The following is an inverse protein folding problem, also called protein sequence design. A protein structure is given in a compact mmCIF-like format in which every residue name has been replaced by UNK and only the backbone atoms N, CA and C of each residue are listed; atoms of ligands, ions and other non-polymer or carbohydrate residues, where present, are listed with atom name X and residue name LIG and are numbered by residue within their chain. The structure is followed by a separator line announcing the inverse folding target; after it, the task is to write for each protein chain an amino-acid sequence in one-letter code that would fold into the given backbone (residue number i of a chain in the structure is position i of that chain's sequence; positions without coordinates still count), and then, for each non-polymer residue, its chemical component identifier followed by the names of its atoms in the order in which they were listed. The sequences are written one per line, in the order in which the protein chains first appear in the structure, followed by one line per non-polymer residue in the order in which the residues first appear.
data_IF_786323270742
#
_entry.id   IF_786323270742
#
_cell.length_a   1.000
_cell.length_b   1.000
_cell.length_c   1.000
_cell.angle_alpha   90.00
_cell.angle_beta   90.00
_cell.angle_gamma   90.00
#
_symmetry.space_group_name_H-M   'P 1'
#
loop_
_entity.id
_entity.type
_entity.pdbx_description
1 polymer ?
#
# COMPACT_ATOMS: atom_id res chain seq x y z
N UNK A 1 7.66 2.47 -13.79
CA UNK A 1 7.86 1.05 -14.73
C UNK A 1 8.41 1.08 -15.69
N UNK A 2 9.00 -0.05 -16.63
CA UNK A 2 9.98 0.05 -17.80
C UNK A 2 8.75 1.15 -18.43
N UNK A 3 8.94 1.54 -19.49
CA UNK A 3 7.85 3.10 -20.32
C UNK A 3 7.38 1.75 -21.25
N UNK A 4 6.29 1.34 -21.28
CA UNK A 4 5.68 0.34 -22.62
C UNK A 4 5.04 -0.72 -22.10
N UNK A 5 5.76 -1.23 -20.78
CA UNK A 5 5.11 -2.01 -20.21
C UNK A 5 3.54 -2.17 -19.57
N UNK A 6 2.91 -3.55 -19.56
CA UNK A 6 1.83 -3.65 -19.07
C UNK A 6 1.20 -3.09 -17.52
N UNK A 7 2.36 -3.32 -16.92
CA UNK A 7 2.32 -2.61 -15.68
C UNK A 7 2.29 -0.86 -15.98
N UNK A 8 3.17 -0.28 -16.34
CA UNK A 8 3.04 1.07 -16.82
C UNK A 8 1.59 1.38 -17.86
N UNK A 9 1.39 0.87 -18.66
CA UNK A 9 0.09 0.98 -18.90
C UNK A 9 -1.13 1.32 -17.77
N UNK A 10 -1.46 -0.20 -17.29
CA UNK A 10 -1.92 -0.29 -16.08
C UNK A 10 -2.28 0.25 -15.07
N UNK A 11 -0.99 0.83 -14.74
CA UNK A 11 -0.98 2.21 -13.49
C UNK A 11 0.05 3.67 -13.64
N UNK A 12 -0.01 3.55 -14.87
CA UNK A 12 0.55 5.08 -15.10
C UNK A 12 0.19 6.02 -14.88
N UNK A 13 -1.39 6.14 -15.45
CA UNK A 13 -2.03 7.16 -14.95
C UNK A 13 -3.29 7.14 -13.88
N UNK A 14 -2.67 6.29 -12.79
CA UNK A 14 -3.25 6.39 -11.18
C UNK A 14 -1.56 7.00 -10.31
N UNK A 15 -0.62 7.07 -10.69
CA UNK A 15 0.65 6.87 -10.26
C UNK A 15 0.66 9.03 -9.56
N UNK A 16 -0.16 9.37 -10.36
CA UNK A 16 0.49 10.86 -9.50
C UNK A 16 -1.12 11.70 -8.79
N UNK A 17 -1.97 10.68 -8.62
CA UNK A 17 -3.25 10.63 -8.19
C UNK A 17 -2.85 9.95 -6.31
N UNK A 18 -1.68 9.48 -6.65
CA UNK A 18 -1.94 8.25 -4.93
C UNK A 18 -0.33 9.41 -4.70
N UNK A 19 0.58 10.06 -5.39
CA UNK A 19 1.43 10.87 -5.32
C UNK A 19 1.51 11.21 -3.53
N UNK A 20 0.31 11.88 -3.13
CA UNK A 20 0.27 12.28 -1.88
C UNK A 20 0.08 11.28 -0.53
N UNK A 21 -0.82 9.97 -0.87
CA UNK A 21 -0.85 8.87 -0.09
C UNK A 21 0.42 8.35 0.02
N UNK A 22 1.66 8.22 -0.70
CA UNK A 22 3.17 7.76 -1.13
C UNK A 22 3.92 8.58 -0.32
N UNK A 23 3.64 9.88 -0.24
CA UNK A 23 4.34 11.24 0.84
C UNK A 23 4.36 10.28 2.21
N UNK A 24 2.73 10.46 2.22
CA UNK A 24 2.65 10.33 3.65
C UNK A 24 3.15 8.95 4.50
N UNK A 25 2.68 7.78 3.61
CA UNK A 25 4.02 6.26 4.10
C UNK A 25 4.85 6.40 4.13
N UNK A 26 5.41 7.32 3.16
CA UNK A 26 6.65 7.56 3.74
C UNK A 26 7.43 8.26 4.78
N UNK A 27 6.71 9.24 5.09
CA UNK A 27 7.09 9.67 6.36
C UNK A 27 6.55 8.97 7.63
N UNK A 28 5.52 8.19 7.62
CA UNK A 28 5.32 7.36 8.36
C UNK A 28 6.04 5.97 8.83
N UNK A 29 6.25 5.68 7.78
CA UNK A 29 7.85 4.59 7.64
C UNK A 29 8.94 5.26 8.26
N UNK A 30 9.24 6.18 8.40
CA UNK A 30 10.41 6.71 8.74
C UNK A 30 10.09 6.75 10.11
N UNK A 31 9.60 7.41 10.24
CA UNK A 31 8.65 6.97 12.28
C UNK A 31 8.58 5.88 12.76
N UNK A 32 8.41 5.15 12.00
CA UNK A 32 9.17 3.45 12.28
C UNK A 32 9.98 2.79 11.90
N UNK A 33 11.35 3.56 11.72
CA UNK A 33 12.34 2.64 11.05
C UNK A 33 11.82 1.68 10.16
N UNK A 34 10.96 1.96 9.39
CA UNK A 34 10.33 0.38 8.60
C UNK A 34 10.64 1.36 7.04
N UNK A 35 10.63 -0.09 6.18
CA UNK A 35 10.22 0.12 4.71
C UNK A 35 8.83 0.62 4.32
N UNK A 36 8.72 1.37 3.54
CA UNK A 36 7.86 2.51 2.52
C UNK A 36 6.94 1.22 2.13
N UNK A 37 7.32 -0.35 1.92
CA UNK A 37 6.68 -1.18 1.54
C UNK A 37 6.13 -2.23 2.36
N UNK A 38 6.24 -2.07 4.22
CA UNK A 38 5.88 -2.75 4.99
C UNK A 38 4.49 -2.28 5.38
N UNK A 39 4.35 -0.79 5.37
CA UNK A 39 3.41 -0.17 5.96
C UNK A 39 1.78 -0.08 5.55
N UNK A 40 1.77 -0.66 4.15
CA UNK A 40 0.36 -1.57 3.27
C UNK A 40 0.42 -2.31 4.05
N UNK A 41 1.11 -3.23 4.63
CA UNK A 41 1.05 -4.22 5.46
C UNK A 41 0.41 -4.09 6.40
N UNK A 42 1.16 -3.75 7.45
CA UNK A 42 0.96 -3.33 8.60
C UNK A 42 -0.74 -2.70 9.08
N UNK A 43 -0.64 -1.67 7.94
CA UNK A 43 -2.09 -1.20 7.90
C UNK A 43 -3.00 -2.40 7.92
N UNK A 44 -2.64 -3.69 6.65
CA UNK A 44 -3.85 -4.27 6.19
C UNK A 44 -3.95 -5.23 7.95
N UNK A 45 -2.86 -5.96 8.54
CA UNK A 45 -2.75 -6.59 9.77
C UNK A 45 -3.47 -5.46 10.79
N UNK A 46 -3.27 -4.39 11.03
CA UNK A 46 -4.08 -3.61 12.03
C UNK A 46 -5.39 -3.71 11.90
N UNK A 47 -6.39 -3.95 10.62
CA UNK A 47 -7.80 -4.11 10.18
C UNK A 47 -7.80 -4.92 10.58
N UNK A 48 -7.32 -6.23 11.17
CA UNK A 48 -7.92 -7.60 11.56
C UNK A 48 -7.87 -8.58 10.39
N UNK A 49 -6.95 -7.98 9.49
CA UNK A 49 -7.12 -9.09 8.29
C UNK A 49 -6.16 -9.94 7.80
N UNK A 50 -6.06 -11.18 7.17
CA UNK A 50 -4.64 -11.76 6.70
C UNK A 50 -4.13 -11.34 5.67
N UNK A 51 -3.42 -10.87 5.02
CA UNK A 51 -3.18 -10.15 3.88
C UNK A 51 -2.43 -11.52 2.84
N UNK A 52 -2.72 -11.74 1.38
CA UNK A 52 -1.95 -12.65 0.56
C UNK A 52 -1.22 -12.18 0.06
N UNK A 53 0.07 -11.85 0.44
CA UNK A 53 0.97 -11.10 0.34
C UNK A 53 2.03 -11.82 -1.24
N UNK A 54 1.62 -11.65 -2.69
CA UNK A 54 2.86 -11.73 -3.71
C UNK A 54 4.54 -11.90 -3.14
N UNK A 55 5.24 -12.67 -3.92
CA UNK A 55 6.44 -12.09 -3.75
C UNK A 55 7.08 -13.08 -4.70
N UNK A 56 8.87 -12.43 -5.39
CA UNK A 56 9.20 -13.28 -6.21
C UNK A 56 10.42 -12.87 -5.85
N UNK A 57 11.31 -12.51 -4.35
CA UNK A 57 12.58 -12.55 -4.05
C UNK A 57 12.23 -12.84 -2.33
N UNK A 58 13.40 -13.20 -2.23
CA UNK A 58 13.69 -13.39 -0.55
C UNK A 58 13.32 -12.84 0.21
N UNK A 59 14.26 -11.14 -0.21
CA UNK A 59 13.79 -10.07 0.68
C UNK A 59 12.32 -9.53 0.82
N UNK A 60 11.74 -9.57 -0.03
CA UNK A 60 10.31 -9.60 -0.46
C UNK A 60 9.33 -10.26 0.95
N UNK A 61 9.75 -11.27 0.94
CA UNK A 61 9.28 -12.72 1.48
C UNK A 61 10.19 -11.96 3.52
N UNK A 62 11.08 -11.71 3.68
CA UNK A 62 11.47 -10.98 4.91
C UNK A 62 10.61 -9.82 5.23
N UNK A 63 10.54 -9.00 4.59
CA UNK A 63 9.92 -7.22 4.43
C UNK A 63 8.70 -8.08 4.83
N UNK A 64 7.97 -8.19 4.31
CA UNK A 64 6.47 -8.87 4.90
C UNK A 64 6.58 -9.31 6.22
N UNK A 65 7.37 -10.52 6.30
CA UNK A 65 7.03 -10.69 8.07
C UNK A 65 7.91 -9.89 8.79
N UNK A 66 8.92 -8.87 8.66
CA UNK A 66 9.00 -8.16 9.79
C UNK A 66 8.23 -6.69 9.92
N UNK A 67 6.98 -6.91 8.50
CA UNK A 67 5.83 -6.03 8.74
C UNK A 67 4.74 -6.27 9.99
N UNK A 68 4.77 -7.36 10.48
CA UNK A 68 3.89 -7.05 11.99
C UNK A 68 4.66 -7.04 12.54
N UNK A 69 5.85 -6.47 13.35
CA UNK A 69 6.31 -5.75 14.45
C UNK A 69 5.71 -4.55 14.44
N UNK A 70 5.18 -3.86 13.32
CA UNK A 70 5.08 -2.59 13.26
C UNK A 70 3.32 -2.18 13.41
N UNK A 71 3.30 -1.13 14.61
CA UNK A 71 2.35 -1.15 15.84
C UNK A 71 1.75 0.41 14.84
N UNK A 72 0.62 0.61 14.41
CA UNK A 72 0.28 1.79 13.72
C UNK A 72 -0.63 2.33 14.80
N UNK A 73 -0.32 3.74 14.75
CA UNK A 73 -1.45 4.23 15.63
C UNK A 73 -2.82 4.59 14.61
N UNK A 74 -3.82 5.29 15.60
CA UNK A 74 -5.09 5.02 15.11
C UNK A 74 -4.90 6.36 13.90
N UNK A 75 -4.38 7.27 14.13
CA UNK A 75 -4.11 8.88 13.44
C UNK A 75 -3.30 8.59 12.48
N UNK A 76 -2.28 7.60 12.07
CA UNK A 76 -1.65 7.30 11.28
C UNK A 76 -2.50 6.50 10.48
N UNK A 77 -3.46 5.63 10.65
CA UNK A 77 -4.15 4.44 10.28
C UNK A 77 -5.43 5.32 9.60
N UNK A 78 -6.26 6.31 9.83
CA UNK A 78 -6.63 7.20 9.26
C UNK A 78 -6.17 8.08 8.56
N UNK A 79 -5.03 8.78 8.72
CA UNK A 79 -3.99 9.94 7.15
C UNK A 79 -3.71 8.74 6.56
N UNK A 80 -4.08 7.74 6.42
CA UNK A 80 -3.30 6.86 5.27
C UNK A 80 -4.91 6.59 4.37
N UNK A 81 -5.92 5.95 5.21
CA UNK A 81 -7.17 5.75 4.79
C UNK A 81 -7.75 7.47 3.98
N UNK A 82 -7.51 8.30 4.89
CA UNK A 82 -8.08 9.92 4.00
C UNK A 82 -7.69 10.16 2.95
N UNK A 83 -6.34 9.63 2.83
CA UNK A 83 -5.07 10.51 1.76
C UNK A 83 -5.45 9.12 0.73
N UNK A 84 -5.84 7.94 0.47
CA UNK A 84 -6.66 7.14 -0.36
C UNK A 84 -8.06 7.12 -0.90
N UNK A 85 -8.55 7.54 -0.04
CA UNK A 85 -10.54 7.87 -0.46
C UNK A 85 -10.02 9.27 -1.30
N UNK A 86 -9.11 10.35 -0.69
CA UNK A 86 -9.07 11.39 -1.87
C UNK A 86 -8.54 11.08 -3.36
N UNK A 87 -7.36 9.65 -2.80
CA UNK A 87 -6.78 9.69 -4.39
C UNK A 87 -7.82 8.87 -5.28
N UNK A 88 -9.02 8.74 -4.80
CA UNK A 88 -9.90 8.14 -5.49
C UNK A 88 -9.58 7.29 -7.04
N UNK A 89 -8.49 6.28 -6.94
CA UNK A 89 -8.23 5.37 -7.65
C UNK A 89 -9.01 4.03 -7.52
N UNK A 90 -9.49 3.61 -8.60
CA UNK A 90 -10.14 2.20 -8.25
C UNK A 90 -9.41 1.33 -9.19
N UNK A 91 -8.67 0.38 -8.18
CA UNK A 91 -7.82 -0.68 -8.91
C UNK A 91 -8.71 -1.90 -9.49
N UNK A 92 -10.04 -1.62 -9.09
CA UNK A 92 -11.00 -3.32 -8.93
C UNK A 92 -11.16 -3.62 -10.67
N UNK A 93 -11.10 -4.53 -10.87
CA UNK A 93 -11.14 -5.12 -12.02
C UNK A 93 -12.69 -5.17 -13.06
N UNK A 94 -12.13 -5.32 -14.05
CA UNK A 94 -13.40 -5.63 -15.15
C UNK A 94 -15.09 -6.85 -14.22
N UNK A 95 -14.12 -8.02 -13.30
CA UNK A 95 -14.76 -9.14 -13.36
C UNK A 95 -14.99 -8.97 -11.57
N UNK A 96 -14.46 -8.19 -11.11
CA UNK A 96 -14.43 -8.00 -9.77
C UNK A 96 -16.06 -7.08 -9.53
N UNK A 97 -16.89 -7.84 -8.37
CA UNK A 97 -18.34 -7.22 -8.21
C UNK A 97 -17.95 -6.07 -7.68
N UNK A 98 -18.57 -4.57 -7.46
CA UNK A 98 -18.57 -3.68 -6.21
C UNK A 98 -18.60 -4.25 -5.23
N UNK A 99 -18.15 -4.22 -3.94
CA UNK A 99 -18.26 -4.69 -2.88
C UNK A 99 -18.84 -3.82 -1.99
N UNK A 100 -20.24 -3.92 -1.70
CA UNK A 100 -21.70 -3.36 -1.49
C UNK A 100 -21.68 -3.36 0.34
#
# INVERSE_FOLDING_TARGET
FPEGSDRANAYGGSMAEIEELNKAIAEIAENHDAKVAQLPIAWAIAKETLPIIGATKVHHVEDAADAVNIELSDDEIKTMEELADKANVNTIRIWEKEMK
#
